data_IF_955662571338
#
_entry.id   IF_955662571338
#
_cell.length_a   1.000
_cell.length_b   1.000
_cell.length_c   1.000
_cell.angle_alpha   90.00
_cell.angle_beta   90.00
_cell.angle_gamma   90.00
#
_symmetry.space_group_name_H-M   'P 1'
#
loop_
_entity.id
_entity.type
_entity.pdbx_description
1 polymer ?
#
# COMPACT_ATOMS: atom_id res chain seq x y z
N UNK A 1 -5.02 -5.62 3.33
CA UNK A 1 -4.72 -5.61 1.87
C UNK A 1 -4.33 -6.71 1.82
N UNK A 2 -3.11 -7.26 2.54
CA UNK A 2 -1.97 -8.01 2.30
C UNK A 2 -2.18 -9.62 4.02
N UNK A 3 -3.38 -9.50 4.11
CA UNK A 3 -4.07 -10.68 5.15
C UNK A 3 -4.80 -11.29 4.38
N UNK A 4 -5.50 -12.13 4.33
CA UNK A 4 -6.30 -13.13 4.07
C UNK A 4 -7.63 -12.85 4.99
N UNK A 5 -8.87 -12.91 4.09
CA UNK A 5 -9.93 -12.68 4.34
C UNK A 5 -11.21 -13.73 3.49
N UNK A 6 -12.29 -14.40 4.79
CA UNK A 6 -12.79 -14.93 4.10
C UNK A 6 -13.44 -15.08 2.71
N UNK A 7 -13.46 -13.64 2.06
CA UNK A 7 -14.13 -13.26 0.80
C UNK A 7 -12.90 -13.37 -0.17
N UNK A 8 -11.67 -13.12 0.58
CA UNK A 8 -10.47 -12.39 -0.92
C UNK A 8 -9.00 -12.88 -0.52
N UNK A 9 -8.54 -13.91 -1.07
CA UNK A 9 -7.15 -13.67 -0.77
C UNK A 9 -6.20 -12.55 -1.00
N UNK A 10 -5.25 -12.67 0.28
CA UNK A 10 -4.32 -11.57 0.65
C UNK A 10 -3.75 -11.31 -0.68
N UNK A 11 -3.29 -9.93 -1.19
CA UNK A 11 -2.60 -9.48 -2.23
C UNK A 11 -1.40 -9.41 -1.76
N UNK A 12 -0.43 -10.10 -2.32
CA UNK A 12 1.45 -9.41 -2.51
C UNK A 12 1.54 -7.97 -2.04
N UNK A 13 2.67 -8.06 -1.71
CA UNK A 13 3.12 -6.58 -1.45
C UNK A 13 3.17 -5.83 -2.47
N UNK A 14 3.60 -6.81 -3.64
CA UNK A 14 4.27 -5.75 -4.73
C UNK A 14 2.46 -4.74 -5.46
N UNK A 15 1.96 -5.49 -5.36
CA UNK A 15 0.14 -5.72 -5.82
C UNK A 15 -0.45 -4.57 -4.33
N UNK A 16 -0.32 -4.55 -3.54
CA UNK A 16 -0.36 -3.51 -2.43
C UNK A 16 0.21 -2.38 -2.29
N UNK A 17 1.28 -2.33 -2.95
CA UNK A 17 2.17 -0.73 -3.22
C UNK A 17 1.56 -0.44 -4.50
N UNK A 18 1.13 -0.81 -5.26
CA UNK A 18 0.59 -0.05 -6.65
C UNK A 18 -0.85 0.06 -6.12
N UNK A 19 -1.40 -0.75 -5.57
CA UNK A 19 -2.98 -0.02 -5.42
C UNK A 19 -3.10 1.42 -4.82
N UNK A 20 -2.17 1.52 -3.27
CA UNK A 20 -1.69 2.70 -2.84
C UNK A 20 -1.31 3.81 -3.23
N UNK A 21 -0.23 3.32 -4.59
CA UNK A 21 -0.02 4.14 -5.09
C UNK A 21 -1.05 4.98 -6.14
N UNK A 22 -1.72 3.84 -6.77
CA UNK A 22 -3.10 3.78 -7.66
C UNK A 22 -4.32 5.21 -7.01
N UNK A 23 -3.83 5.14 -5.82
CA UNK A 23 -5.62 5.38 -4.96
C UNK A 23 -4.89 6.83 -4.16
N UNK A 24 -3.93 7.50 -4.37
CA UNK A 24 -2.97 8.57 -3.80
C UNK A 24 -3.85 9.45 -4.35
N UNK A 25 -4.05 10.65 -3.36
CA UNK A 25 -4.73 12.04 -3.74
C UNK A 25 -6.20 11.49 -3.83
N UNK A 26 -6.70 10.58 -3.83
CA UNK A 26 -8.17 10.21 -3.88
C UNK A 26 -8.70 9.69 -2.55
N UNK A 27 -8.34 8.25 -2.29
CA UNK A 27 -8.48 7.76 -0.92
C UNK A 27 -7.45 7.57 -0.10
N UNK A 28 -6.46 7.56 0.06
CA UNK A 28 -4.99 8.33 0.46
C UNK A 28 -4.36 9.58 0.43
N UNK A 29 -4.13 10.21 1.75
CA UNK A 29 -3.38 11.81 1.65
C UNK A 29 -2.09 11.59 0.59
N UNK A 30 -1.93 12.02 -0.35
CA UNK A 30 -0.32 11.79 -1.05
C UNK A 30 0.60 12.16 0.07
N UNK A 31 0.82 12.79 1.05
CA UNK A 31 1.83 13.30 1.62
C UNK A 31 2.13 12.19 2.68
N UNK A 32 1.18 11.48 2.54
CA UNK A 32 1.02 9.94 3.43
C UNK A 32 1.49 8.77 2.74
N UNK A 33 1.15 8.77 1.45
CA UNK A 33 1.66 7.70 0.72
C UNK A 33 2.87 8.41 0.41
N UNK A 34 3.46 9.38 0.08
CA UNK A 34 5.18 9.14 0.41
C UNK A 34 6.49 9.36 1.48
N UNK A 35 5.36 9.59 2.83
CA UNK A 35 6.40 8.66 3.50
C UNK A 35 6.35 7.41 4.02
N UNK A 36 5.33 6.88 3.89
CA UNK A 36 5.09 5.41 3.99
C UNK A 36 6.27 4.92 2.92
N UNK A 37 6.23 5.15 1.50
CA UNK A 37 7.42 4.85 0.90
C UNK A 37 8.74 4.79 1.67
N UNK A 38 8.69 6.19 1.07
CA UNK A 38 10.15 6.41 2.20
C UNK A 38 10.86 5.45 3.07
N UNK A 39 9.86 5.46 4.45
CA UNK A 39 9.77 4.19 5.87
C UNK A 39 10.04 2.89 5.15
N UNK A 40 9.10 2.33 4.25
CA UNK A 40 9.55 1.08 3.64
C UNK A 40 10.72 0.38 2.67
N UNK A 41 11.66 1.92 2.28
CA UNK A 41 12.56 2.21 1.70
C UNK A 41 13.73 1.68 2.65
N UNK A 42 14.00 3.10 3.80
CA UNK A 42 15.05 3.06 4.94
C UNK A 42 14.66 1.57 6.01
N UNK A 43 13.74 0.79 5.90
CA UNK A 43 13.78 -0.68 6.67
C UNK A 43 14.33 -1.61 6.14
N UNK A 44 14.99 -1.80 5.10
CA UNK A 44 15.40 -2.50 4.18
C UNK A 44 16.96 -2.76 4.77
#
# INVERSE_FOLDING_TARGET
>A
MTSDRPYRNKMTNSEAKKEIKKFSGIQFDPKVVDVFFELLEEGK
#
